data_IF_505621517656
#
_entry.id   IF_505621517656
#
_cell.length_a   1.000
_cell.length_b   1.000
_cell.length_c   1.000
_cell.angle_alpha   90.00
_cell.angle_beta   90.00
_cell.angle_gamma   90.00
#
_symmetry.space_group_name_H-M   'P 1'
#
loop_
_entity.id
_entity.type
_entity.pdbx_description
1 polymer ?
#
# COMPACT_ATOMS: atom_id res chain seq x y z
N UNK A 1 30.97 -12.56 -5.42
CA UNK A 1 31.26 -14.21 -5.35
C UNK A 1 30.57 -14.55 -6.84
N UNK A 2 30.57 -15.84 -7.25
CA UNK A 2 29.55 -16.31 -7.95
C UNK A 2 28.46 -16.54 -8.24
N UNK A 3 27.47 -16.01 -8.70
CA UNK A 3 26.33 -16.45 -9.12
C UNK A 3 26.32 -17.88 -9.69
N UNK A 4 26.24 -18.51 -8.87
CA UNK A 4 25.60 -20.21 -8.99
C UNK A 4 25.07 -20.89 -9.68
N UNK A 5 23.45 -19.99 -9.96
CA UNK A 5 21.76 -19.91 -10.35
C UNK A 5 22.61 -19.49 -11.68
N UNK A 6 22.99 -18.73 -12.18
CA UNK A 6 23.55 -17.67 -13.53
C UNK A 6 24.28 -19.24 -14.18
N UNK A 7 25.22 -19.29 -13.25
CA UNK A 7 26.53 -20.43 -14.27
C UNK A 7 25.22 -21.37 -14.39
N UNK A 8 24.66 -22.60 -13.50
CA UNK A 8 23.77 -23.21 -13.64
C UNK A 8 23.02 -22.79 -15.19
N UNK A 9 22.42 -21.93 -14.95
CA UNK A 9 21.75 -21.36 -16.19
C UNK A 9 22.18 -21.48 -17.53
N UNK A 10 23.30 -20.48 -17.55
CA UNK A 10 23.97 -20.37 -18.69
C UNK A 10 24.53 -22.30 -19.34
N UNK A 11 25.09 -22.76 -18.70
CA UNK A 11 25.13 -24.45 -18.94
C UNK A 11 23.93 -25.20 -19.54
N UNK A 12 22.58 -24.82 -19.28
CA UNK A 12 21.52 -25.46 -19.35
C UNK A 12 21.30 -24.55 -20.83
N UNK A 13 21.44 -23.19 -21.21
CA UNK A 13 21.21 -22.75 -22.19
C UNK A 13 21.52 -23.16 -23.10
N UNK A 14 23.53 -23.79 -23.22
CA UNK A 14 24.08 -23.87 -24.03
C UNK A 14 23.88 -25.35 -24.73
N UNK A 15 23.39 -26.51 -23.74
CA UNK A 15 22.82 -27.26 -23.80
C UNK A 15 21.63 -27.85 -24.77
N UNK A 16 21.01 -26.76 -24.46
CA UNK A 16 19.36 -26.12 -25.50
C UNK A 16 19.94 -25.96 -26.97
N UNK A 17 20.83 -25.29 -26.71
CA UNK A 17 21.42 -24.54 -28.27
C UNK A 17 21.89 -25.61 -29.19
N UNK A 18 22.63 -26.79 -28.22
CA UNK A 18 23.22 -28.04 -29.19
C UNK A 18 22.15 -28.91 -29.36
N UNK A 19 20.75 -28.95 -28.55
CA UNK A 19 19.61 -29.79 -28.85
C UNK A 19 19.24 -29.16 -30.30
N UNK A 20 19.06 -27.77 -30.36
CA UNK A 20 18.35 -27.35 -31.37
C UNK A 20 18.96 -27.72 -32.76
N UNK A 21 20.06 -28.15 -32.61
CA UNK A 21 21.01 -28.56 -33.93
C UNK A 21 21.16 -29.35 -34.45
N UNK A 22 20.56 -30.26 -33.45
CA UNK A 22 20.64 -32.05 -33.44
C UNK A 22 19.24 -31.82 -34.39
N UNK A 23 18.35 -31.34 -33.42
CA UNK A 23 16.80 -31.97 -33.62
C UNK A 23 15.94 -30.56 -34.55
N UNK A 24 15.85 -30.85 -35.85
CA UNK A 24 15.41 -29.79 -36.89
C UNK A 24 13.72 -29.53 -37.12
N UNK A 25 13.34 -30.41 -36.70
CA UNK A 25 11.95 -30.65 -36.67
C UNK A 25 10.89 -29.00 -36.04
N UNK A 26 9.76 -28.67 -36.62
CA UNK A 26 9.25 -27.31 -35.72
C UNK A 26 8.50 -27.48 -34.21
N UNK A 27 8.18 -28.84 -34.49
CA UNK A 27 7.77 -29.39 -32.87
C UNK A 27 8.58 -29.40 -31.94
N UNK A 28 10.24 -29.85 -31.82
CA UNK A 28 11.29 -29.83 -31.06
C UNK A 28 11.68 -28.40 -30.62
N UNK A 29 11.97 -27.90 -31.86
CA UNK A 29 11.74 -26.20 -32.01
C UNK A 29 11.33 -25.56 -30.63
N UNK A 30 9.99 -25.46 -31.12
CA UNK A 30 9.28 -24.94 -30.01
C UNK A 30 8.79 -25.54 -28.64
N UNK A 31 9.22 -26.46 -28.53
CA UNK A 31 9.12 -27.24 -27.23
C UNK A 31 10.69 -26.49 -26.41
N UNK A 32 11.74 -26.82 -27.29
CA UNK A 32 13.02 -26.06 -26.77
C UNK A 32 13.00 -24.45 -26.90
N UNK A 33 12.49 -24.13 -27.56
CA UNK A 33 12.06 -22.47 -26.87
C UNK A 33 11.46 -22.25 -25.71
N UNK A 34 10.42 -22.83 -25.48
CA UNK A 34 9.65 -23.19 -24.02
C UNK A 34 10.31 -23.11 -23.12
N UNK A 35 11.27 -24.46 -23.03
CA UNK A 35 12.40 -24.56 -22.05
C UNK A 35 13.43 -23.12 -22.10
N UNK A 36 13.59 -22.42 -23.11
CA UNK A 36 14.91 -21.73 -23.44
C UNK A 36 14.09 -20.49 -22.52
N UNK A 37 12.92 -20.12 -22.53
CA UNK A 37 12.15 -18.96 -22.33
C UNK A 37 11.96 -19.26 -20.81
N UNK A 38 11.47 -20.29 -20.27
CA UNK A 38 11.04 -20.24 -19.01
C UNK A 38 12.38 -20.62 -18.17
N UNK A 39 13.70 -20.85 -18.79
CA UNK A 39 15.52 -20.64 -17.99
C UNK A 39 15.43 -19.09 -17.89
N UNK A 40 15.34 -18.08 -19.30
CA UNK A 40 15.57 -16.54 -18.83
C UNK A 40 14.68 -16.11 -18.19
N UNK A 41 13.03 -16.46 -17.69
CA UNK A 41 12.58 -15.99 -16.83
C UNK A 41 13.04 -15.27 -15.65
N UNK A 42 12.65 -13.98 -15.50
CA UNK A 42 13.01 -13.45 -14.25
C UNK A 42 12.54 -13.78 -13.20
N UNK A 43 13.11 -14.76 -12.34
CA UNK A 43 12.76 -15.04 -11.36
C UNK A 43 12.98 -14.00 -9.74
N UNK A 44 12.11 -13.46 -9.45
CA UNK A 44 12.41 -12.26 -8.25
C UNK A 44 12.12 -12.90 -7.02
N UNK A 45 12.98 -14.22 -6.93
CA UNK A 45 12.55 -14.73 -5.05
C UNK A 45 11.16 -15.28 -4.93
N UNK A 46 10.57 -15.13 -5.43
CA UNK A 46 9.51 -16.31 -5.22
C UNK A 46 8.77 -16.92 -6.77
N UNK A 47 9.15 -18.23 -6.70
CA UNK A 47 8.34 -19.37 -7.77
C UNK A 47 7.55 -20.24 -6.65
N UNK A 48 6.22 -20.13 -7.91
CA UNK A 48 5.36 -20.81 -7.49
C UNK A 48 4.98 -21.66 -8.32
N UNK A 49 4.00 -23.11 -7.98
CA UNK A 49 3.09 -23.29 -9.78
C UNK A 49 2.09 -22.76 -10.15
N UNK A 50 1.81 -22.65 -11.29
CA UNK A 50 0.90 -21.96 -11.89
C UNK A 50 -0.65 -22.78 -11.80
N UNK A 51 -1.69 -22.24 -11.26
CA UNK A 51 -2.95 -22.74 -11.45
C UNK A 51 -4.07 -22.28 -12.69
N UNK A 52 -4.30 -22.96 -13.25
CA UNK A 52 -5.51 -22.67 -14.27
C UNK A 52 -6.85 -22.58 -13.29
N UNK A 53 -8.50 -21.49 -13.55
CA UNK A 53 -9.09 -21.46 -12.75
C UNK A 53 -10.29 -21.48 -14.10
N UNK A 54 -11.38 -22.51 -13.59
CA UNK A 54 -12.76 -22.19 -14.84
C UNK A 54 -12.90 -21.13 -15.46
N UNK A 55 -12.68 -19.75 -15.15
CA UNK A 55 -12.71 -18.79 -15.55
C UNK A 55 -11.86 -18.32 -16.45
N UNK A 56 -10.52 -18.93 -16.55
CA UNK A 56 -9.35 -19.20 -17.85
C UNK A 56 -10.18 -19.59 -18.74
N UNK A 57 -10.36 -20.86 -18.11
CA UNK A 57 -11.02 -21.78 -19.85
C UNK A 57 -12.55 -20.96 -19.98
N UNK A 58 -13.21 -20.64 -19.57
CA UNK A 58 -14.41 -19.97 -19.84
C UNK A 58 -14.07 -18.52 -20.95
N UNK A 59 -13.21 -18.07 -20.53
CA UNK A 59 -12.78 -16.38 -21.06
C UNK A 59 -11.93 -16.91 -22.37
N UNK A 60 -11.49 -17.62 -23.09
CA UNK A 60 -11.10 -18.41 -24.17
C UNK A 60 -11.60 -18.53 -24.93
N UNK A 61 -13.19 -18.72 -24.82
CA UNK A 61 -14.07 -19.15 -25.74
C UNK A 61 -15.10 -18.31 -25.93
N UNK A 62 -15.63 -17.12 -24.44
CA UNK A 62 -16.57 -16.31 -23.82
C UNK A 62 -15.86 -15.16 -23.96
N UNK A 63 -16.82 -14.14 -24.31
CA UNK A 63 -16.69 -12.97 -24.30
C UNK A 63 -17.70 -12.35 -22.80
N UNK A 64 -17.35 -11.74 -21.45
CA UNK A 64 -18.80 -11.37 -21.01
C UNK A 64 -18.57 -9.78 -21.17
N UNK A 65 -20.13 -9.76 -20.99
CA UNK A 65 -20.48 -8.62 -21.07
C UNK A 65 -21.16 -8.08 -19.44
N UNK A 66 -21.88 -6.59 -19.41
CA UNK A 66 -21.96 -6.36 -18.64
C UNK A 66 -23.90 -6.12 -18.66
N UNK A 67 -24.84 -6.27 -17.98
CA UNK A 67 -25.86 -6.06 -18.00
C UNK A 67 -26.20 -5.17 -17.18
N UNK A 68 -26.72 -4.40 -17.43
CA UNK A 68 -28.01 -3.72 -16.12
C UNK A 68 -28.69 -4.08 -15.61
N UNK A 69 -28.63 -3.95 -14.32
CA UNK A 69 -30.47 -4.08 -13.87
C UNK A 69 -31.04 -3.05 -13.27
N UNK A 70 -32.00 -2.78 -14.12
CA UNK A 70 -32.92 -1.33 -14.04
C UNK A 70 -33.72 -1.41 -12.75
N UNK A 71 -33.84 -2.75 -12.16
CA UNK A 71 -34.72 -2.50 -10.81
C UNK A 71 -33.53 -2.28 -9.94
N UNK A 72 -32.66 -2.32 -9.48
CA UNK A 72 -32.00 -2.07 -8.68
C UNK A 72 -31.24 -0.60 -8.86
N UNK A 73 -31.13 -0.12 -10.15
CA UNK A 73 -30.57 0.86 -10.54
C UNK A 73 -31.16 2.86 -9.82
N UNK A 74 -30.30 3.23 -8.61
CA UNK A 74 -30.55 4.27 -7.76
C UNK A 74 -29.92 5.15 -9.01
N UNK A 75 -31.60 6.61 -9.29
CA UNK A 75 -31.20 7.74 -9.76
C UNK A 75 -30.80 8.43 -8.43
N UNK A 76 -29.92 9.14 -8.76
CA UNK A 76 -29.37 10.31 -8.25
C UNK A 76 -29.54 11.64 -9.27
N UNK A 77 -29.66 12.76 -8.84
CA UNK A 77 -29.70 14.00 -9.41
C UNK A 77 -28.99 13.93 -10.95
N UNK A 78 -29.01 14.35 -11.74
CA UNK A 78 -28.21 14.72 -13.26
C UNK A 78 -27.08 14.93 -13.23
N UNK A 79 -26.81 15.49 -11.86
CA UNK A 79 -25.45 16.32 -11.85
C UNK A 79 -24.52 15.45 -10.82
N UNK A 80 -25.00 14.66 -10.37
CA UNK A 80 -24.33 13.69 -9.52
C UNK A 80 -23.01 12.58 -10.27
N UNK A 81 -21.92 12.27 -9.60
CA UNK A 81 -21.03 11.87 -9.83
C UNK A 81 -21.66 9.65 -9.95
N UNK A 82 -21.38 9.53 -11.17
CA UNK A 82 -22.18 7.74 -11.21
C UNK A 82 -21.06 6.92 -10.53
N UNK A 83 -22.25 5.76 -9.66
CA UNK A 83 -21.02 4.71 -9.38
C UNK A 83 -21.53 3.48 -9.37
N UNK A 84 -20.95 2.18 -10.18
CA UNK A 84 -21.50 1.21 -10.24
C UNK A 84 -21.08 0.61 -9.58
N UNK A 85 -22.13 -0.80 -9.00
CA UNK A 85 -21.76 -1.96 -8.58
C UNK A 85 -21.75 -2.97 -9.38
N UNK A 86 -20.89 -3.90 -9.38
CA UNK A 86 -20.52 -4.50 -10.71
C UNK A 86 -20.44 -6.09 -9.86
N UNK A 87 -21.58 -7.48 -10.00
CA UNK A 87 -21.71 -8.18 -9.31
C UNK A 87 -21.40 -9.72 -10.46
N UNK A 88 -20.81 -10.27 -10.20
CA UNK A 88 -20.22 -11.58 -10.71
C UNK A 88 -18.81 -11.70 -10.45
N UNK A 89 -17.97 -12.27 -10.99
CA UNK A 89 -16.93 -13.18 -10.82
C UNK A 89 -15.71 -11.62 -11.32
N UNK A 90 -14.99 -11.69 -10.33
CA UNK A 90 -14.06 -10.40 -10.40
C UNK A 90 -13.08 -10.20 -11.84
N UNK A 91 -12.60 -11.40 -11.79
CA UNK A 91 -11.69 -11.29 -12.72
C UNK A 91 -12.27 -11.20 -14.97
N UNK A 92 -13.41 -11.63 -14.83
CA UNK A 92 -14.39 -11.36 -15.76
C UNK A 92 -14.72 -10.04 -15.69
N UNK A 93 -14.80 -9.52 -14.64
CA UNK A 93 -15.55 -7.75 -14.52
C UNK A 93 -14.08 -7.09 -14.92
N UNK A 94 -12.84 -7.48 -14.59
CA UNK A 94 -11.65 -6.30 -14.43
C UNK A 94 -11.32 -6.73 -16.06
N UNK A 95 -11.20 -7.89 -16.82
CA UNK A 95 -11.11 -7.93 -18.25
C UNK A 95 -12.07 -6.86 -18.85
N UNK A 96 -12.98 -6.76 -18.89
CA UNK A 96 -14.00 -5.68 -18.87
C UNK A 96 -14.05 -4.66 -19.04
N UNK A 97 -13.09 -3.84 -17.33
CA UNK A 97 -13.33 -2.98 -17.41
C UNK A 97 -11.54 -2.73 -17.91
N UNK A 98 -11.11 -3.31 -18.53
CA UNK A 98 -9.20 -3.29 -18.72
C UNK A 98 -9.67 -2.65 -20.39
N UNK A 99 -10.58 -2.70 -21.21
CA UNK A 99 -11.09 -2.72 -22.33
C UNK A 99 -11.83 -1.17 -22.15
N UNK A 100 -11.91 -0.82 -21.44
CA UNK A 100 -13.14 1.16 -21.15
C UNK A 100 -12.17 1.95 -20.08
N UNK A 101 -11.62 1.24 -19.22
CA UNK A 101 -10.88 1.87 -18.13
C UNK A 101 -9.08 2.32 -18.04
N UNK A 102 -8.93 1.30 -19.23
CA UNK A 102 -6.91 1.31 -18.33
C UNK A 102 -6.52 2.25 -19.00
N UNK A 103 -6.00 2.68 -17.75
CA UNK A 103 -4.76 3.98 -17.68
C UNK A 103 -5.89 5.00 -16.88
N UNK A 104 -7.55 4.96 -15.86
CA UNK A 104 -8.07 5.92 -15.36
C UNK A 104 -8.31 5.83 -14.10
N UNK A 105 -8.02 4.67 -13.52
CA UNK A 105 -8.29 4.53 -11.83
C UNK A 105 -7.44 5.40 -11.19
N UNK A 106 -7.96 6.06 -10.92
CA UNK A 106 -7.17 6.76 -9.54
C UNK A 106 -6.13 5.71 -8.17
N UNK A 107 -7.32 5.42 -7.86
CA UNK A 107 -7.16 4.41 -6.54
C UNK A 107 -7.94 3.14 -6.41
N UNK A 108 -7.31 2.41 -5.71
CA UNK A 108 -8.10 0.85 -5.87
C UNK A 108 -7.28 0.18 -4.69
N UNK A 109 -8.95 -0.05 -4.28
CA UNK A 109 -8.87 -0.88 -2.59
C UNK A 109 -9.31 -2.34 -3.03
N UNK A 110 -9.00 -3.31 -2.42
CA UNK A 110 -8.59 -4.94 -2.38
C UNK A 110 -9.01 -5.01 -1.23
N UNK A 111 -9.52 -6.49 -0.88
CA UNK A 111 -9.68 -6.96 0.47
C UNK A 111 -9.86 -8.11 -0.25
N UNK A 112 -8.89 -8.97 -0.49
CA UNK A 112 -8.82 -10.26 -0.81
C UNK A 112 -9.26 -11.16 0.02
N UNK A 113 -9.55 -13.07 -0.16
CA UNK A 113 -9.25 -13.50 0.54
C UNK A 113 -7.81 -14.06 1.07
N UNK A 114 -7.59 -13.99 2.94
CA UNK A 114 -6.67 -14.27 3.54
C UNK A 114 -5.77 -15.62 3.18
N UNK A 115 -6.22 -16.72 2.87
CA UNK A 115 -6.29 -17.99 2.77
C UNK A 115 -5.83 -18.54 4.53
N UNK A 116 -6.60 -18.37 5.31
CA UNK A 116 -6.54 -19.02 6.33
C UNK A 116 -7.09 -20.14 6.75
N UNK A 117 -7.35 -20.85 5.64
CA UNK A 117 -8.14 -22.13 5.18
C UNK A 117 -8.95 -22.65 6.24
N UNK A 118 -9.63 -21.39 6.62
CA UNK A 118 -11.52 -21.91 7.49
C UNK A 118 -12.48 -21.64 6.53
N UNK A 119 -12.40 -21.70 5.55
CA UNK A 119 -13.26 -21.71 4.36
C UNK A 119 -13.25 -19.71 3.74
N UNK A 120 -12.65 -19.35 4.02
CA UNK A 120 -12.41 -17.60 3.06
C UNK A 120 -11.43 -18.27 1.91
N UNK A 121 -11.22 -18.79 1.40
CA UNK A 121 -10.73 -18.80 0.09
C UNK A 121 -11.60 -20.11 -0.29
N UNK A 122 -11.94 -19.44 -1.83
CA UNK A 122 -12.75 -20.63 -3.05
C UNK A 122 -11.76 -20.52 -4.30
N UNK A 123 -10.90 -21.58 -4.68
CA UNK A 123 -10.28 -21.96 -6.07
C UNK A 123 -11.29 -22.86 -6.60
N UNK A 124 -11.65 -22.60 -7.91
CA UNK A 124 -12.29 -23.81 -8.70
C UNK A 124 -13.43 -24.22 -8.01
N UNK A 125 -14.21 -23.05 -7.36
CA UNK A 125 -15.82 -24.04 -6.28
C UNK A 125 -15.41 -24.53 -5.26
N UNK A 126 -14.15 -24.80 -5.24
CA UNK A 126 -13.63 -25.21 -3.82
C UNK A 126 -13.29 -25.10 -3.08
N UNK A 127 -13.48 -24.96 -1.34
CA UNK A 127 -12.60 -24.22 -0.70
C UNK A 127 -11.15 -24.81 -0.42
N UNK A 128 -9.98 -24.02 -0.28
CA UNK A 128 -8.72 -23.98 -0.08
C UNK A 128 -8.54 -24.40 1.47
N UNK A 129 -8.55 -25.86 1.80
CA UNK A 129 -7.86 -26.58 2.96
C UNK A 129 -6.72 -25.62 3.48
N UNK A 130 -6.00 -25.71 5.26
CA UNK A 130 -5.05 -25.85 5.59
C UNK A 130 -3.79 -27.10 5.36
N UNK A 131 -4.97 -28.27 5.19
CA UNK A 131 -4.05 -29.38 4.70
C UNK A 131 -3.69 -29.57 3.20
N UNK A 132 -4.20 -28.40 2.36
CA UNK A 132 -3.63 -28.62 0.81
C UNK A 132 -2.19 -27.50 1.10
N UNK A 133 -1.72 -28.78 0.13
CA UNK A 133 -0.13 -28.41 0.02
C UNK A 133 0.32 -27.21 -1.10
N UNK A 134 -0.58 -26.95 -1.80
CA UNK A 134 -0.72 -25.68 -3.00
C UNK A 134 -1.05 -24.88 -2.57
N UNK A 135 -2.20 -24.48 -1.25
CA UNK A 135 -2.47 -23.38 -0.53
C UNK A 135 -2.32 -22.27 -1.45
N UNK A 136 -0.69 -21.94 -1.26
CA UNK A 136 0.18 -20.79 -1.15
C UNK A 136 -0.24 -20.34 -2.63
N UNK A 137 0.67 -21.43 -3.64
CA UNK A 137 0.08 -21.18 -5.14
C UNK A 137 -0.79 -21.07 -5.60
N UNK A 138 -2.03 -21.66 -4.85
CA UNK A 138 -3.33 -21.22 -5.86
C UNK A 138 -3.67 -19.47 -5.54
N UNK A 139 -3.57 -19.42 -4.59
CA UNK A 139 -3.69 -18.19 -4.17
C UNK A 139 -3.02 -16.99 -4.98
N UNK A 140 -1.70 -17.10 -4.97
CA UNK A 140 -0.51 -16.43 -5.76
C UNK A 140 -1.15 -16.42 -7.49
N UNK A 141 -1.34 -17.64 -7.93
CA UNK A 141 -2.05 -17.76 -9.03
C UNK A 141 -3.68 -17.01 -9.27
N UNK A 142 -4.45 -17.33 -8.49
CA UNK A 142 -5.31 -15.94 -8.32
C UNK A 142 -5.25 -15.05 -8.54
N UNK A 143 -4.20 -14.23 -7.50
CA UNK A 143 -3.45 -12.71 -7.27
C UNK A 143 -3.01 -12.22 -8.30
N UNK A 144 -2.44 -12.85 -8.68
CA UNK A 144 -1.39 -12.44 -9.84
C UNK A 144 -2.22 -11.34 -11.33
N UNK A 145 -3.24 -12.40 -11.60
CA UNK A 145 -4.28 -12.39 -12.58
C UNK A 145 -4.50 -11.10 -12.63
N UNK A 146 -5.34 -10.76 -11.47
CA UNK A 146 -6.01 -9.53 -11.07
C UNK A 146 -5.33 -8.88 -10.79
N UNK A 147 -3.86 -8.85 -10.15
CA UNK A 147 -3.09 -7.54 -9.63
C UNK A 147 -2.56 -6.83 -10.86
N UNK A 148 -2.29 -7.80 -12.00
CA UNK A 148 -1.74 -7.40 -13.11
C UNK A 148 -2.82 -6.64 -14.34
N UNK A 149 -4.06 -7.13 -14.41
CA UNK A 149 -4.98 -5.91 -14.40
C UNK A 149 -5.50 -4.76 -14.33
N UNK A 150 -5.33 -4.89 -12.77
CA UNK A 150 -5.75 -3.98 -11.70
C UNK A 150 -4.36 -2.96 -11.94
N UNK A 151 -3.07 -3.30 -12.18
CA UNK A 151 -1.92 -2.20 -13.00
C UNK A 151 -2.23 -1.34 -13.56
N UNK A 152 -2.83 -2.02 -15.34
CA UNK A 152 -2.97 -1.70 -16.07
C UNK A 152 -4.49 -0.80 -15.89
N UNK A 153 -5.54 -0.78 -15.35
CA UNK A 153 -6.40 0.36 -14.98
C UNK A 153 -6.04 1.15 -14.12
N UNK A 154 -4.87 1.46 -13.57
CA UNK A 154 -4.52 2.83 -12.42
C UNK A 154 -3.52 3.61 -13.79
N UNK A 155 -4.34 4.62 -13.51
CA UNK A 155 -3.18 5.77 -14.65
C UNK A 155 -1.61 5.92 -13.43
N UNK A 156 -1.26 6.68 -14.30
CA UNK A 156 0.47 7.03 -13.83
C UNK A 156 0.54 7.02 -12.38
N UNK A 157 -0.18 7.95 -11.94
CA UNK A 157 -0.25 8.77 -10.30
C UNK A 157 -1.06 7.44 -9.47
N UNK A 158 -1.78 6.56 -9.92
CA UNK A 158 -2.49 5.87 -9.21
C UNK A 158 -1.70 5.12 -8.34
N UNK A 159 -2.73 4.66 -7.09
CA UNK A 159 -2.42 3.89 -5.85
C UNK A 159 -3.48 2.66 -5.98
N UNK A 160 -2.67 1.67 -5.34
CA UNK A 160 -3.90 0.34 -5.22
C UNK A 160 -3.15 0.34 -3.17
N UNK A 161 -4.06 0.10 -2.59
CA UNK A 161 -3.66 -0.30 -1.14
C UNK A 161 -4.76 -1.86 -1.26
N UNK A 162 -3.77 -2.75 -0.60
CA UNK A 162 -4.53 -4.14 -0.30
C UNK A 162 -4.23 -4.59 0.94
N UNK A 163 -5.36 -5.17 1.38
CA UNK A 163 -5.38 -5.56 2.70
C UNK A 163 -4.79 -6.89 3.03
N UNK A 164 -4.46 -7.45 4.03
CA UNK A 164 -3.93 -8.94 4.00
C UNK A 164 -3.89 -9.09 5.89
N UNK A 165 -3.56 -10.25 5.87
CA UNK A 165 -3.32 -11.22 7.29
C UNK A 165 -1.85 -11.45 7.07
N UNK A 166 -0.85 -12.24 8.52
CA UNK A 166 0.49 -12.87 8.14
C UNK A 166 -0.49 -14.12 7.69
N UNK A 167 -0.89 -14.61 6.83
CA UNK A 167 -0.62 -16.14 6.21
C UNK A 167 -0.11 -15.78 4.80
N UNK A 168 -1.16 -14.63 4.01
CA UNK A 168 -0.43 -14.18 2.87
C UNK A 168 0.77 -13.20 2.45
N UNK A 169 0.71 -12.36 3.75
CA UNK A 169 1.52 -11.10 4.15
C UNK A 169 2.71 -10.91 3.21
N UNK A 170 3.54 -11.94 3.40
CA UNK A 170 4.96 -11.97 2.55
C UNK A 170 4.64 -12.62 1.35
N UNK A 171 3.78 -13.67 0.94
CA UNK A 171 3.77 -13.93 -0.62
C UNK A 171 3.10 -12.77 -1.20
N UNK A 172 2.17 -11.72 -0.60
CA UNK A 172 1.69 -10.72 -1.36
C UNK A 172 2.85 -9.62 -1.65
N UNK A 173 3.85 -9.24 -0.36
CA UNK A 173 4.70 -8.18 -1.01
C UNK A 173 5.71 -8.47 -1.73
N UNK A 174 6.00 -10.34 -2.12
CA UNK A 174 7.10 -10.44 -3.13
C UNK A 174 5.93 -10.60 -4.70
N UNK A 175 4.66 -11.18 -4.93
CA UNK A 175 4.01 -11.11 -6.02
C UNK A 175 3.99 -9.64 -6.19
N UNK A 176 3.07 -8.10 -5.34
CA UNK A 176 3.24 -7.03 -5.47
C UNK A 176 4.50 -6.54 -6.34
N UNK A 177 5.54 -6.42 -5.58
CA UNK A 177 7.11 -6.20 -5.92
C UNK A 177 7.11 -6.83 -7.87
N UNK A 178 6.89 -8.15 -7.59
CA UNK A 178 6.99 -8.75 -9.19
C UNK A 178 6.12 -7.91 -10.60
N UNK A 179 4.66 -7.71 -9.87
CA UNK A 179 3.38 -6.57 -10.71
C UNK A 179 4.07 -5.86 -10.95
N UNK A 180 4.11 -4.65 -9.46
CA UNK A 180 4.31 -3.46 -9.57
C UNK A 180 5.79 -2.95 -9.60
N UNK A 181 6.62 -3.38 -9.47
CA UNK A 181 8.18 -3.35 -9.63
C UNK A 181 8.68 -2.83 -7.56
N UNK A 182 9.42 -3.08 -7.43
CA UNK A 182 10.38 -2.73 -6.31
C UNK A 182 9.95 -1.49 -5.69
N UNK A 183 10.34 -0.88 -6.80
CA UNK A 183 10.57 0.78 -6.30
C UNK A 183 9.46 1.69 -6.15
N UNK A 184 8.03 0.77 -6.42
CA UNK A 184 6.95 1.50 -6.78
C UNK A 184 6.09 1.36 -5.64
N UNK A 185 6.96 0.66 -4.57
CA UNK A 185 6.49 0.55 -3.20
C UNK A 185 6.65 1.10 -2.32
N UNK A 186 5.02 2.04 -1.71
CA UNK A 186 5.02 3.42 -1.10
C UNK A 186 5.12 3.16 0.63
N UNK A 187 4.48 2.38 0.77
CA UNK A 187 4.80 1.57 2.23
C UNK A 187 3.75 0.33 2.72
N UNK A 188 3.71 0.17 3.83
CA UNK A 188 2.56 -0.71 4.31
C UNK A 188 2.13 -0.31 5.86
N UNK A 189 0.93 -0.30 6.24
CA UNK A 189 -0.06 0.44 6.58
C UNK A 189 -0.02 -1.15 8.21
N UNK A 190 0.16 -0.87 9.37
CA UNK A 190 -0.28 -1.75 10.47
C UNK A 190 -1.72 -1.09 10.95
N UNK A 191 -2.55 -2.27 10.89
CA UNK A 191 -3.84 -1.65 11.24
C UNK A 191 -4.07 -2.42 12.93
N UNK A 192 -4.59 -1.88 13.79
CA UNK A 192 -4.93 -2.99 15.19
C UNK A 192 -6.54 -3.39 14.28
N UNK A 193 -6.47 -4.83 14.29
CA UNK A 193 -7.67 -5.54 14.17
C UNK A 193 -8.57 -5.61 15.37
N UNK A 194 -7.74 -5.69 16.48
CA UNK A 194 -8.82 -6.24 17.75
C UNK A 194 -7.86 -5.10 18.70
N UNK A 195 -8.94 -5.09 19.87
CA UNK A 195 -8.49 -4.30 21.30
C UNK A 195 -8.76 -4.73 22.60
N UNK A 196 -7.49 -5.21 22.67
CA UNK A 196 -8.01 -5.92 24.56
C UNK A 196 -7.08 -7.43 23.87
N UNK A 197 -6.00 -8.40 24.98
CA UNK A 197 -5.71 -9.25 24.61
C UNK A 197 -6.88 -10.28 25.06
N UNK A 198 -7.18 -11.68 23.89
CA UNK A 198 -7.82 -12.50 24.30
C UNK A 198 -6.79 -13.64 25.01
N UNK A 199 -6.90 -14.30 26.09
CA UNK A 199 -6.54 -15.58 26.61
C UNK A 199 -6.28 -16.57 25.51
N UNK A 200 -6.90 -16.62 24.52
CA UNK A 200 -7.15 -17.78 23.87
C UNK A 200 -5.70 -18.42 22.82
N UNK A 201 -4.63 -17.39 22.71
CA UNK A 201 -3.48 -17.30 22.26
C UNK A 201 -2.42 -18.04 23.11
N UNK A 202 -1.66 -19.61 22.58
CA UNK A 202 -0.90 -20.27 23.08
C UNK A 202 0.56 -19.15 23.42
N UNK A 203 0.95 -18.56 22.62
CA UNK A 203 2.19 -17.84 22.28
C UNK A 203 1.60 -16.11 22.13
N UNK A 204 1.41 -15.95 21.10
CA UNK A 204 1.45 -14.17 20.35
C UNK A 204 0.23 -14.15 20.16
N UNK A 205 -0.59 -13.16 20.87
CA UNK A 205 -1.99 -12.43 20.57
C UNK A 205 -1.62 -11.77 18.90
N UNK A 206 -2.71 -12.12 18.17
CA UNK A 206 -2.88 -11.59 16.94
C UNK A 206 -3.62 -9.96 17.31
N UNK A 207 -3.35 -8.84 17.16
CA UNK A 207 -4.29 -7.85 17.47
C UNK A 207 -4.08 -6.80 15.81
N UNK A 208 -3.36 -6.94 14.89
CA UNK A 208 -3.10 -6.66 13.67
C UNK A 208 -3.43 -6.82 11.95
N UNK A 209 -3.42 -6.16 11.41
CA UNK A 209 -3.74 -6.59 9.77
C UNK A 209 -2.64 -5.59 9.15
N UNK A 210 -2.74 -5.91 8.23
CA UNK A 210 -1.70 -5.42 7.19
C UNK A 210 -2.10 -4.47 5.86
N UNK A 211 -2.31 -3.57 5.91
CA UNK A 211 -2.42 -2.45 3.82
C UNK A 211 -1.62 -2.68 3.52
N UNK A 212 -0.94 -3.57 2.64
CA UNK A 212 0.11 -2.46 1.10
C UNK A 212 -0.33 -1.68 0.48
N UNK A 213 0.47 -0.72 -0.03
CA UNK A 213 0.10 0.33 -0.59
C UNK A 213 1.16 0.23 -1.91
N UNK A 214 0.92 0.31 -3.18
CA UNK A 214 1.75 0.65 -4.34
C UNK A 214 1.22 1.24 -5.29
N UNK A 215 2.16 2.02 -5.85
CA UNK A 215 2.01 3.47 -6.64
C UNK A 215 1.74 2.29 -8.13
N UNK A 216 1.49 2.85 -9.14
CA UNK A 216 1.85 2.91 -10.33
C UNK A 216 3.13 3.04 -10.73
N UNK A 217 3.30 4.16 -10.82
CA UNK A 217 4.76 5.10 -11.01
C UNK A 217 4.82 6.21 -9.75
N UNK A 218 5.78 5.48 -8.94
CA UNK A 218 6.24 6.37 -7.73
C UNK A 218 6.30 7.85 -8.10
N UNK A 219 7.30 7.63 -9.46
CA UNK A 219 7.69 9.71 -9.81
C UNK A 219 6.70 10.59 -10.12
N UNK A 220 5.34 9.58 -10.37
CA UNK A 220 4.10 10.50 -10.89
C UNK A 220 3.11 10.78 -9.74
N UNK A 221 3.19 9.63 -8.64
CA UNK A 221 2.66 10.02 -7.63
C UNK A 221 2.25 11.16 -6.23
N UNK A 222 1.62 11.86 -6.39
CA UNK A 222 1.51 12.45 -5.29
C UNK A 222 1.87 12.32 -4.06
N UNK A 223 2.56 13.74 -3.00
CA UNK A 223 2.52 12.64 -1.86
C UNK A 223 0.85 12.62 -1.38
N UNK A 224 0.85 11.79 -0.24
CA UNK A 224 -0.40 11.20 0.47
C UNK A 224 -0.14 12.47 1.43
N UNK A 225 -1.56 13.01 1.75
CA UNK A 225 -1.58 13.77 3.12
C UNK A 225 -3.34 13.77 3.65
N UNK A 226 -3.05 13.62 5.05
CA UNK A 226 -4.41 13.45 5.31
C UNK A 226 -4.49 14.82 6.40
N UNK A 227 -5.78 15.37 6.51
CA UNK A 227 -6.56 15.86 7.47
C UNK A 227 -5.76 16.15 8.91
N UNK A 228 -5.22 17.20 9.17
CA UNK A 228 -4.76 17.49 10.55
C UNK A 228 -6.08 17.32 11.94
N UNK A 229 -6.20 16.41 13.07
CA UNK A 229 -6.60 16.58 14.14
C UNK A 229 -6.74 17.44 14.62
N UNK A 230 -7.97 17.81 14.83
CA UNK A 230 -8.84 19.30 15.56
C UNK A 230 -7.72 19.76 16.48
N UNK A 231 -7.32 18.90 17.59
CA UNK A 231 -6.25 18.84 18.46
C UNK A 231 -4.85 19.31 17.97
N UNK A 232 -4.91 18.91 17.07
CA UNK A 232 -3.39 19.40 16.47
C UNK A 232 -3.26 21.11 15.60
N UNK A 233 -4.54 21.18 15.35
CA UNK A 233 -5.12 22.99 14.67
C UNK A 233 -5.04 23.80 16.00
N UNK A 234 -5.72 23.45 17.41
CA UNK A 234 -5.54 24.24 18.62
C UNK A 234 -4.02 25.10 19.14
N UNK A 235 -3.03 24.61 18.58
CA UNK A 235 -2.08 25.17 18.85
C UNK A 235 -1.35 26.73 17.63
N UNK A 236 -2.14 26.18 16.60
CA UNK A 236 -1.70 27.31 15.66
C UNK A 236 -2.15 28.65 15.77
N UNK A 237 -2.37 29.15 17.06
CA UNK A 237 -3.04 30.52 17.44
C UNK A 237 -2.54 31.66 16.63
N UNK A 238 -1.32 32.19 15.94
CA UNK A 238 -0.84 33.33 15.51
C UNK A 238 -1.24 33.02 13.91
N UNK A 239 -1.07 33.82 13.45
CA UNK A 239 -1.34 34.14 11.99
C UNK A 239 0.01 35.83 11.61
N UNK A 240 0.33 35.49 10.16
CA UNK A 240 0.91 36.28 9.13
C UNK A 240 0.69 36.42 8.05
N UNK A 241 1.69 37.01 6.94
CA UNK A 241 1.31 36.68 5.64
C UNK A 241 1.46 35.56 5.16
N UNK A 242 2.37 34.85 5.85
CA UNK A 242 2.74 33.11 5.40
C UNK A 242 2.17 31.95 5.91
N UNK A 243 0.47 32.88 6.77
CA UNK A 243 0.11 31.87 7.38
C UNK A 243 0.13 31.75 9.24
N UNK A 244 -0.51 30.54 9.09
CA UNK A 244 -0.74 30.11 10.90
C UNK A 244 0.34 29.92 11.46
N UNK A 245 0.59 30.22 12.71
CA UNK A 245 1.92 29.33 12.77
C UNK A 245 1.79 29.62 14.29
N UNK A 246 2.65 28.42 15.16
CA UNK A 246 3.03 28.53 16.52
C UNK A 246 4.51 28.74 16.76
N UNK A 247 5.14 29.01 17.86
CA UNK A 247 6.25 29.15 18.44
C UNK A 247 6.74 27.73 18.76
N UNK A 248 7.95 27.25 17.77
CA UNK A 248 8.48 26.14 18.56
C UNK A 248 10.09 26.19 18.95
N UNK A 249 10.47 25.03 19.74
CA UNK A 249 11.77 24.82 20.00
C UNK A 249 12.30 24.65 19.23
N UNK A 250 14.24 25.38 19.17
CA UNK A 250 14.79 25.72 18.36
C UNK A 250 16.17 24.52 18.55
N UNK A 251 16.33 24.39 19.97
CA UNK A 251 16.64 23.28 20.34
C UNK A 251 16.34 21.74 20.73
N UNK A 252 16.29 20.52 20.71
CA UNK A 252 15.36 19.37 21.17
C UNK A 252 16.55 18.97 21.85
N UNK A 253 16.41 18.25 22.99
CA UNK A 253 16.70 17.31 23.83
C UNK A 253 17.04 15.71 23.29
N UNK A 254 18.13 15.49 23.01
CA UNK A 254 18.00 14.07 22.36
C UNK A 254 18.14 13.68 20.97
N UNK A 255 18.52 14.96 19.85
CA UNK A 255 19.47 15.40 19.06
C UNK A 255 20.34 14.39 18.81
N UNK A 256 20.52 13.59 18.10
CA UNK A 256 21.82 12.08 17.33
C UNK A 256 22.61 13.33 16.88
N UNK A 257 22.15 14.14 15.87
CA UNK A 257 23.90 15.09 15.01
C UNK A 257 23.18 16.92 15.38
N UNK A 258 23.32 17.33 16.99
CA UNK A 258 22.73 18.77 17.16
C UNK A 258 23.98 19.52 15.87
N UNK A 259 23.55 20.13 15.40
CA UNK A 259 24.26 21.58 14.94
C UNK A 259 25.03 22.40 16.52
N UNK A 260 25.89 22.77 16.16
CA UNK A 260 26.27 23.29 17.40
C UNK A 260 27.58 25.13 17.27
N UNK A 261 26.61 25.87 17.46
CA UNK A 261 27.41 27.38 17.19
C UNK A 261 26.52 27.84 18.53
N UNK A 262 27.32 29.42 18.14
CA UNK A 262 26.73 30.28 19.63
C UNK A 262 25.94 31.32 18.78
N UNK A 263 25.09 31.82 19.61
CA UNK A 263 23.74 32.77 19.34
C UNK A 263 23.93 33.72 19.99
N UNK A 264 24.22 35.00 20.29
CA UNK A 264 24.63 36.46 20.76
C UNK A 264 22.70 36.87 20.78
N UNK A 265 22.71 36.41 22.37
CA UNK A 265 21.63 37.44 22.87
C UNK A 265 21.22 38.96 22.71
N UNK A 266 20.23 38.84 22.82
CA UNK A 266 20.26 41.05 22.93
C UNK A 266 21.15 41.60 24.39
N UNK A 267 21.22 40.77 25.37
CA UNK A 267 21.89 41.46 26.54
C UNK A 267 23.54 41.11 26.14
N UNK A 268 23.84 40.59 25.45
CA UNK A 268 25.28 39.89 24.79
C UNK A 268 25.68 38.71 25.52
N UNK A 269 24.81 38.31 26.46
CA UNK A 269 24.83 36.72 26.56
C UNK A 269 24.89 35.94 25.83
N UNK A 270 25.54 34.95 25.72
CA UNK A 270 26.32 33.73 24.71
C UNK A 270 25.14 32.50 24.64
N UNK A 271 24.36 31.68 23.76
CA UNK A 271 23.59 31.29 24.24
C UNK A 271 24.05 30.07 22.99
N UNK A 272 24.56 28.78 23.85
CA UNK A 272 25.37 27.38 23.25
C UNK A 272 24.38 26.46 23.75
N UNK A 273 24.16 25.79 22.59
CA UNK A 273 22.98 24.61 22.50
C UNK A 273 23.33 23.70 21.22
N UNK A 274 22.78 22.59 21.12
CA UNK A 274 22.75 21.36 20.20
C UNK A 274 20.98 21.64 19.17
N UNK A 275 21.47 22.46 17.97
CA UNK A 275 20.39 23.24 17.14
C UNK A 275 19.52 22.31 16.02
N UNK A 276 18.57 22.59 15.87
CA UNK A 276 18.10 21.44 14.72
C UNK A 276 17.81 22.25 13.07
N UNK A 277 18.78 23.52 13.36
CA UNK A 277 19.07 24.27 11.75
C UNK A 277 20.52 24.78 11.88
N UNK A 278 21.56 24.92 10.53
CA UNK A 278 22.16 25.60 10.48
C UNK A 278 22.66 27.15 10.82
N UNK A 279 23.31 27.85 10.70
CA UNK A 279 24.04 28.96 11.79
C UNK A 279 23.52 29.88 10.45
N UNK A 280 23.62 29.48 9.23
CA UNK A 280 23.65 30.46 7.99
C UNK A 280 21.84 30.90 8.52
N UNK A 281 21.06 29.75 8.10
CA UNK A 281 19.46 29.12 8.11
C UNK A 281 18.95 30.13 9.04
N UNK A 282 19.70 30.00 10.67
CA UNK A 282 19.17 31.09 11.66
C UNK A 282 19.46 32.21 11.37
N UNK A 283 20.72 32.37 10.55
CA UNK A 283 20.96 34.09 10.55
C UNK A 283 19.64 34.61 9.76
N UNK A 284 19.23 34.13 8.95
CA UNK A 284 18.42 34.08 7.57
C UNK A 284 16.67 34.28 8.41
N UNK A 285 16.12 33.45 8.90
CA UNK A 285 15.31 33.42 9.75
C UNK A 285 15.34 34.65 10.84
N UNK A 286 16.10 34.53 11.20
CA UNK A 286 16.43 35.91 12.47
C UNK A 286 15.89 37.38 11.70
N UNK A 287 16.97 37.34 10.70
CA UNK A 287 16.06 38.64 9.87
C UNK A 287 15.08 38.75 9.52
N UNK A 288 14.24 37.72 9.58
CA UNK A 288 12.74 37.62 8.29
C UNK A 288 11.91 37.87 10.14
N UNK A 289 12.58 37.91 11.20
CA UNK A 289 11.63 38.11 11.96
C UNK A 289 10.82 36.70 12.34
N UNK A 290 11.14 35.50 11.66
CA UNK A 290 10.86 33.99 11.92
C UNK A 290 11.64 33.25 13.21
N UNK A 291 12.42 33.76 13.38
CA UNK A 291 13.10 33.50 14.96
C UNK A 291 13.18 33.93 15.79
N UNK A 292 12.71 34.20 17.58
CA UNK A 292 12.69 35.02 18.85
C UNK A 292 13.75 34.42 19.67
N UNK A 293 14.03 35.25 20.60
CA UNK A 293 14.62 35.24 21.85
C UNK A 293 14.00 35.21 22.49
N UNK A 294 13.75 34.51 23.99
CA UNK A 294 12.82 34.93 25.07
C UNK A 294 14.23 34.27 25.96
N UNK A 295 13.98 35.34 27.08
CA UNK A 295 14.37 35.54 28.41
C UNK A 295 13.45 34.91 29.42
N UNK A 296 13.75 33.54 29.80
CA UNK A 296 12.71 33.00 30.80
C UNK A 296 12.99 33.03 31.93
N UNK A 297 12.13 32.95 32.90
CA UNK A 297 11.59 33.46 34.59
C UNK A 297 13.27 32.96 35.35
N UNK A 298 13.33 31.78 34.70
CA UNK A 298 14.79 31.40 35.36
C UNK A 298 16.38 32.08 35.07
N UNK A 299 15.85 33.23 34.16
CA UNK A 299 16.98 34.13 33.69
C UNK A 299 18.02 33.24 32.31
N UNK A 300 17.67 32.48 31.83
CA UNK A 300 17.82 31.58 30.95
C UNK A 300 17.09 31.72 29.41
N UNK A 301 17.96 31.79 28.28
CA UNK A 301 17.22 32.35 26.63
C UNK A 301 16.19 31.01 26.25
N UNK A 302 15.36 31.66 25.38
CA UNK A 302 14.96 30.05 24.63
C UNK A 302 15.12 30.70 23.51
N UNK A 303 15.55 29.93 22.43
CA UNK A 303 15.25 30.11 20.63
C UNK A 303 14.28 29.64 20.51
N UNK A 304 13.39 30.31 19.76
CA UNK A 304 12.01 29.46 19.13
C UNK A 304 11.92 30.07 17.92
N UNK A 305 10.77 29.43 17.06
CA UNK A 305 11.23 29.45 15.41
C UNK A 305 9.49 29.78 15.02
N UNK A 306 8.93 30.32 14.40
CA UNK A 306 7.72 30.34 13.32
C UNK A 306 7.54 28.76 12.92
N UNK A 307 6.49 27.36 13.24
CA UNK A 307 6.31 26.87 12.75
C UNK A 307 5.16 27.18 12.15
N UNK A 308 4.83 26.61 10.80
CA UNK A 308 3.89 27.44 10.05
C UNK A 308 3.35 25.63 9.82
N UNK A 309 1.74 25.78 9.67
CA UNK A 309 0.67 24.95 9.40
C UNK A 309 0.88 24.03 8.15
N UNK A 310 1.41 23.48 7.75
CA UNK A 310 0.94 22.73 6.48
C UNK A 310 -0.45 22.82 5.68
N UNK A 311 -0.93 23.63 4.68
CA UNK A 311 -2.28 23.32 4.95
C UNK A 311 -2.61 22.50 3.97
N UNK A 312 -1.53 21.84 3.33
CA UNK A 312 -1.91 20.46 2.50
C UNK A 312 -2.02 19.48 3.41
N UNK A 313 -1.96 19.55 4.80
CA UNK A 313 -2.11 17.94 5.72
C UNK A 313 -0.83 17.99 6.31
N UNK A 314 -1.02 16.28 6.33
CA UNK A 314 0.35 15.81 7.45
C UNK A 314 0.53 14.48 6.49
N UNK A 315 1.36 13.76 7.10
CA UNK A 315 2.03 12.84 6.11
C UNK A 315 1.30 11.71 6.76
N UNK A 316 0.95 10.36 6.45
CA UNK A 316 -0.16 9.50 7.07
C UNK A 316 1.29 8.89 8.12
N UNK A 317 0.68 7.98 8.71
CA UNK A 317 1.36 7.07 10.27
C UNK A 317 1.35 6.05 9.29
N UNK A 318 2.72 4.79 9.43
CA UNK A 318 2.25 3.33 9.15
C UNK A 318 1.62 2.84 9.97
N UNK A 319 1.58 3.25 11.51
CA UNK A 319 1.03 2.43 12.25
C UNK A 319 -0.86 3.39 12.44
N UNK A 320 -2.05 2.83 12.50
CA UNK A 320 -2.74 3.11 12.82
C UNK A 320 -3.88 2.30 13.88
N UNK A 321 -3.62 2.60 14.52
CA UNK A 321 -4.31 2.73 16.49
C UNK A 321 -5.36 3.24 16.49
N UNK A 322 -5.94 4.02 15.69
CA UNK A 322 -7.34 4.81 16.36
C UNK A 322 -8.50 4.59 15.35
N UNK A 323 -8.97 3.91 14.34
CA UNK A 323 -9.30 3.58 13.73
C UNK A 323 -10.85 2.52 13.90
N UNK A 324 -10.78 1.86 15.75
CA UNK A 324 -11.03 1.35 15.78
C UNK A 324 -10.97 -0.13 15.67
N UNK A 325 -11.68 -1.40 16.20
CA UNK A 325 -11.71 -2.86 15.88
C UNK A 325 -13.07 -3.18 14.73
N UNK A 326 -13.14 -4.60 14.24
CA UNK A 326 -13.99 -4.95 13.25
C UNK A 326 -15.35 -4.79 14.40
N UNK A 327 -15.92 -4.94 15.32
CA UNK A 327 -16.39 -4.38 16.29
C UNK A 327 -16.75 -2.86 15.97
N UNK A 328 -16.13 -1.89 15.97
CA UNK A 328 -16.50 -0.85 15.61
C UNK A 328 -16.95 -0.22 14.01
N UNK A 329 -16.31 -1.11 13.21
CA UNK A 329 -16.95 -1.22 12.41
C UNK A 329 -18.43 -1.25 11.66
N UNK A 330 -18.56 -2.13 12.30
CA UNK A 330 -19.83 -3.58 12.48
C UNK A 330 -21.06 -2.35 13.50
N UNK A 331 -20.77 -1.58 14.09
CA UNK A 331 -21.17 -0.68 14.51
C UNK A 331 -21.71 0.81 13.71
N UNK A 332 -20.72 1.21 12.73
CA UNK A 332 -20.80 2.51 12.06
C UNK A 332 -21.88 1.95 11.05
N UNK A 333 -21.52 0.59 10.74
CA UNK A 333 -22.15 0.04 9.49
C UNK A 333 -24.17 -0.07 9.81
N UNK A 334 -24.07 -0.77 11.19
CA UNK A 334 -25.46 -0.60 11.52
C UNK A 334 -26.11 0.99 11.88
N UNK A 335 -25.19 1.92 12.34
CA UNK A 335 -26.06 3.12 12.26
C UNK A 335 -25.96 3.83 10.82
N UNK A 336 -25.27 3.29 9.63
CA UNK A 336 -25.57 4.21 8.80
C UNK A 336 -26.35 2.96 7.77
N UNK A 337 -26.91 2.04 7.94
CA UNK A 337 -27.76 0.78 7.15
C UNK A 337 -29.31 1.18 8.15
N UNK A 338 -29.09 1.65 9.25
CA UNK A 338 -30.38 1.55 10.44
C UNK A 338 -31.02 0.23 10.76
N UNK A 339 -30.19 -0.78 10.53
CA UNK A 339 -30.51 -2.03 10.67
C UNK A 339 -29.72 -3.39 10.87
N UNK A 340 -29.97 -4.08 11.47
CA UNK A 340 -28.88 -5.72 11.74
C UNK A 340 -28.89 -6.10 10.55
N UNK A 341 -28.44 -5.42 9.03
CA UNK A 341 -28.37 -6.14 8.19
C UNK A 341 -26.32 -6.61 8.02
N UNK A 342 -25.79 -7.38 8.66
CA UNK A 342 -24.76 -7.99 7.84
C UNK A 342 -24.53 -8.93 9.39
N UNK A 343 -25.23 -10.38 8.97
CA UNK A 343 -24.08 -11.29 9.56
C UNK A 343 -23.03 -11.05 8.46
N UNK A 344 -21.57 -10.81 9.06
CA UNK A 344 -20.37 -11.05 8.75
C UNK A 344 -20.52 -12.45 8.36
N UNK A 345 -21.17 -13.04 7.32
CA UNK A 345 -20.72 -14.23 6.89
C UNK A 345 -19.26 -14.02 6.12
N UNK A 346 -18.23 -14.40 6.22
CA UNK A 346 -16.88 -14.57 5.52
C UNK A 346 -17.69 -13.64 3.95
N UNK A 347 -16.26 -12.70 3.89
CA UNK A 347 -17.00 -12.33 2.35
C UNK A 347 -17.03 -13.17 1.15
N UNK A 348 -17.89 -13.29 1.01
CA UNK A 348 -18.45 -14.11 -0.30
C UNK A 348 -17.53 -13.07 -1.12
N UNK A 349 -16.69 -14.33 -1.52
CA UNK A 349 -16.46 -13.89 -2.90
C UNK A 349 -16.84 -12.29 -4.17
N UNK A 350 -16.01 -11.27 -3.48
CA UNK A 350 -15.80 -10.64 -4.72
C UNK A 350 -14.33 -10.39 -5.39
#
# INVERSE_FOLDING_TARGET
MANLSKIKREKMLDYLEKLKEINNDDENIRAITEIENALNEKKYGLVWEEHSEKVDEMLEHNIPIFVEDVNRKITANENEPYNFLLEGDNLHSLKLLEKTHKGKIDVIYIDPPYNTGYKDFIYDDCFVDKTDGYAHSKWLSFMEKRLVIARELLRDEGVIFISIDDNEQAQLKLLCDSVFGEDNFIGEYIKQSKVGGGNDSKFIVKEHEYCKCYAKNINATKPMNIKHDKEYLKRYKEEDSDGKYFWDTFARPGLKNPIIYDIIAPDGSVINNGWIRSKERFDREYAEGKIRLLKKKNGQWSVQFKQYLNMDGKTPRSMTMDFGGTTDGDSELKNILERKYLIIQNPLNI
#
